data_IF_408735281011
#
_entry.id   IF_408735281011
#
_cell.length_a   1.000
_cell.length_b   1.000
_cell.length_c   1.000
_cell.angle_alpha   90.00
_cell.angle_beta   90.00
_cell.angle_gamma   90.00
#
_symmetry.space_group_name_H-M   'P 1'
#
loop_
_entity.id
_entity.type
_entity.pdbx_description
1 polymer ?
#
# COMPACT_ATOMS: atom_id res chain seq x y z
N UNK A 1 45.18 5.82 -68.73
CA UNK A 1 44.11 5.33 -69.21
C UNK A 1 43.12 5.05 -68.01
N UNK A 2 42.15 5.16 -68.38
CA UNK A 2 40.43 4.82 -67.15
C UNK A 2 40.38 3.40 -67.32
N UNK A 3 40.06 2.63 -66.33
CA UNK A 3 38.72 2.50 -65.94
C UNK A 3 38.77 2.21 -64.53
N UNK A 4 37.84 2.64 -63.64
CA UNK A 4 37.16 2.51 -62.39
C UNK A 4 36.17 0.77 -62.39
N UNK A 5 36.51 0.32 -61.81
CA UNK A 5 35.60 -0.76 -61.55
C UNK A 5 34.52 -0.39 -60.13
N UNK A 6 33.03 -0.72 -59.69
CA UNK A 6 32.46 -0.02 -59.08
C UNK A 6 32.53 -1.33 -57.93
N UNK A 7 32.23 -0.39 -57.05
CA UNK A 7 32.21 -0.96 -55.48
C UNK A 7 31.19 -0.61 -54.86
N UNK A 8 29.52 -1.69 -55.60
CA UNK A 8 28.46 -1.97 -54.76
C UNK A 8 27.93 -1.93 -53.35
N UNK A 9 28.29 -0.54 -52.98
CA UNK A 9 27.88 -0.46 -51.07
C UNK A 9 26.10 -0.63 -51.55
N UNK A 10 25.65 -1.66 -50.94
CA UNK A 10 24.03 -2.00 -49.99
C UNK A 10 24.17 -0.81 -49.79
N UNK A 11 23.29 -0.27 -49.50
CA UNK A 11 22.70 0.75 -48.09
C UNK A 11 21.34 0.52 -47.74
N UNK A 12 21.81 -0.02 -46.72
CA UNK A 12 20.65 -0.43 -45.24
C UNK A 12 20.20 0.67 -45.03
N UNK A 13 18.87 1.44 -45.83
CA UNK A 13 18.08 2.34 -45.40
C UNK A 13 16.93 1.78 -44.17
N UNK A 14 16.98 2.41 -43.34
CA UNK A 14 16.20 2.72 -42.05
C UNK A 14 15.52 1.26 -41.75
N UNK A 15 15.48 0.93 -40.63
CA UNK A 15 14.03 -0.02 -39.43
C UNK A 15 15.16 1.25 -38.01
N UNK A 16 15.07 2.26 -37.83
CA UNK A 16 14.72 2.80 -36.32
C UNK A 16 13.54 2.88 -35.99
N UNK A 17 12.99 1.40 -34.98
CA UNK A 17 12.28 1.10 -33.93
C UNK A 17 12.45 1.97 -32.51
N UNK A 18 12.21 3.41 -33.15
CA UNK A 18 11.90 4.25 -31.43
C UNK A 18 10.37 3.03 -30.93
N UNK A 19 11.32 2.78 -30.42
CA UNK A 19 10.24 2.07 -29.03
C UNK A 19 9.31 2.85 -28.61
N UNK A 20 7.97 3.52 -29.12
CA UNK A 20 7.15 3.92 -28.81
C UNK A 20 6.81 3.75 -27.56
N UNK A 21 7.85 4.04 -26.93
CA UNK A 21 7.52 3.45 -25.11
C UNK A 21 6.02 4.28 -24.68
N UNK A 22 5.30 3.63 -25.09
CA UNK A 22 4.16 4.25 -24.59
C UNK A 22 3.68 4.44 -23.25
N UNK A 23 3.97 5.09 -22.86
CA UNK A 23 3.54 5.66 -21.39
C UNK A 23 2.67 5.13 -20.73
N UNK A 24 3.31 4.23 -20.29
CA UNK A 24 1.79 3.05 -19.19
C UNK A 24 1.83 4.02 -18.73
N UNK A 25 -0.18 4.71 -19.06
CA UNK A 25 -1.15 5.23 -18.65
C UNK A 25 -0.95 4.94 -16.94
N UNK A 26 -0.36 5.26 -16.08
CA UNK A 26 0.01 5.14 -14.74
C UNK A 26 -1.60 5.15 -13.57
N UNK A 27 -2.57 4.71 -14.66
CA UNK A 27 -3.74 4.48 -13.62
C UNK A 27 -3.85 3.36 -13.21
N UNK A 28 -2.86 2.79 -13.22
CA UNK A 28 -3.42 1.12 -12.33
C UNK A 28 -2.35 0.93 -11.14
N UNK A 29 -1.93 2.71 -10.34
CA UNK A 29 -1.12 2.64 -9.07
C UNK A 29 -2.94 2.58 -8.15
N UNK A 30 -3.69 2.96 -8.43
CA UNK A 30 -4.70 3.34 -7.73
C UNK A 30 -5.72 2.87 -7.61
N UNK A 31 -6.08 1.23 -7.85
CA UNK A 31 -7.02 0.46 -8.09
C UNK A 31 -7.18 -0.42 -6.53
N UNK A 32 -8.38 0.09 -5.72
CA UNK A 32 -8.36 -0.10 -4.26
C UNK A 32 -7.68 -2.07 -4.36
N UNK A 33 -8.25 -2.64 -5.23
CA UNK A 33 -7.97 -3.85 -5.50
C UNK A 33 -6.40 -4.60 -5.65
N UNK A 34 -6.02 -3.54 -6.38
CA UNK A 34 -4.39 -3.18 -5.74
C UNK A 34 -3.68 -3.12 -4.73
N UNK A 35 -4.30 -1.95 -3.93
CA UNK A 35 -4.03 -1.84 -2.60
C UNK A 35 -4.18 -2.84 -1.71
N UNK A 36 -5.20 -3.49 -2.12
CA UNK A 36 -5.69 -4.62 -1.41
C UNK A 36 -5.13 -6.38 -1.75
N UNK A 37 -4.28 -6.18 -2.64
CA UNK A 37 -3.90 -7.23 -2.85
C UNK A 37 -3.61 -7.86 -1.81
N UNK A 38 -4.03 -9.51 -1.64
CA UNK A 38 -3.84 -9.80 0.19
C UNK A 38 -2.47 -10.94 -0.15
N UNK A 39 -2.14 -10.53 1.09
CA UNK A 39 -0.49 -11.75 0.63
C UNK A 39 -0.68 -13.06 1.23
N UNK A 40 -0.21 -13.60 0.25
CA UNK A 40 -0.77 -15.19 0.26
C UNK A 40 -0.27 -15.68 2.04
N UNK A 41 -1.50 -16.44 2.61
CA UNK A 41 -0.87 -16.51 4.31
C UNK A 41 0.47 -17.81 4.58
N UNK A 42 1.56 -17.12 4.70
CA UNK A 42 2.36 -17.89 4.63
C UNK A 42 2.45 -17.89 6.26
N UNK A 43 1.97 -17.41 7.09
CA UNK A 43 2.02 -17.13 8.99
C UNK A 43 0.58 -16.66 9.28
N UNK A 44 0.41 -17.26 10.62
CA UNK A 44 -0.82 -17.50 11.48
C UNK A 44 -1.44 -16.45 11.77
N UNK A 45 -1.13 -15.06 11.27
CA UNK A 45 -1.30 -14.02 11.73
C UNK A 45 -2.88 -12.84 11.06
N UNK A 46 -3.77 -13.09 11.49
CA UNK A 46 -5.01 -12.64 10.69
C UNK A 46 -4.78 -11.14 9.90
N UNK A 47 -4.34 -10.26 10.56
CA UNK A 47 -3.72 -9.19 10.03
C UNK A 47 -2.59 -8.83 9.70
N UNK A 48 -2.43 -8.80 7.89
CA UNK A 48 -1.89 -8.46 7.32
C UNK A 48 -1.33 -7.14 6.39
N UNK A 49 -0.33 -6.58 6.11
CA UNK A 49 0.39 -5.17 5.37
C UNK A 49 0.06 -5.41 4.10
N UNK A 50 -0.46 -4.31 3.56
CA UNK A 50 -0.27 -4.22 2.10
C UNK A 50 0.96 -3.97 1.55
N UNK A 51 1.41 -4.32 0.04
CA UNK A 51 2.77 -3.27 -0.09
C UNK A 51 3.03 -2.22 0.15
N UNK A 52 1.83 -1.12 -0.33
CA UNK A 52 2.21 -0.04 -0.17
C UNK A 52 2.08 0.19 2.31
N UNK A 53 1.43 -0.14 2.37
CA UNK A 53 2.07 -0.04 3.77
C UNK A 53 3.60 -0.65 4.50
N UNK A 54 3.76 -1.48 3.39
CA UNK A 54 5.29 -2.14 3.50
C UNK A 54 6.11 -0.92 3.47
N UNK A 55 6.10 -0.14 2.15
CA UNK A 55 6.45 0.97 1.50
C UNK A 55 6.74 2.22 2.22
N UNK A 56 5.09 2.73 2.83
CA UNK A 56 5.79 3.69 4.00
C UNK A 56 6.42 3.32 5.12
N UNK A 57 6.38 2.15 5.68
CA UNK A 57 7.44 1.93 6.58
C UNK A 57 8.93 1.93 6.02
N UNK A 58 9.12 1.63 5.18
CA UNK A 58 10.79 1.65 4.37
C UNK A 58 11.03 2.94 4.26
N UNK A 59 9.99 3.87 3.96
CA UNK A 59 10.01 5.46 3.99
C UNK A 59 10.37 6.00 4.87
N UNK A 60 9.48 5.55 6.06
CA UNK A 60 10.01 5.94 7.74
C UNK A 60 11.16 5.65 8.32
N UNK A 61 12.54 5.11 7.23
CA UNK A 61 13.84 4.29 7.42
C UNK A 61 13.46 2.97 8.39
N UNK A 62 12.41 2.40 8.59
CA UNK A 62 12.34 0.98 9.40
C UNK A 62 12.67 -0.09 8.74
N UNK A 63 13.81 -0.24 8.67
CA UNK A 63 14.75 -1.45 7.87
C UNK A 63 13.67 -2.99 7.83
N UNK A 64 14.10 -3.72 6.93
CA UNK A 64 12.90 -4.86 7.24
C UNK A 64 13.50 -5.81 7.73
N UNK A 65 12.70 -6.14 8.38
CA UNK A 65 12.72 -7.45 9.71
C UNK A 65 13.76 -6.56 10.92
N UNK A 66 13.91 -5.89 11.20
CA UNK A 66 13.50 -4.95 12.45
C UNK A 66 13.06 -5.07 13.45
N UNK A 67 13.52 -4.96 14.61
CA UNK A 67 12.72 -5.00 15.71
C UNK A 67 11.44 -3.67 15.62
N UNK A 68 12.14 -2.48 15.70
CA UNK A 68 11.38 -1.79 15.22
C UNK A 68 10.22 -2.10 14.35
N UNK A 69 10.38 -1.87 13.42
CA UNK A 69 9.23 -2.59 12.54
C UNK A 69 8.38 -3.69 12.81
N UNK A 70 9.15 -4.59 13.14
CA UNK A 70 7.80 -5.31 14.09
C UNK A 70 7.04 -4.61 15.20
N UNK A 71 7.74 -4.32 15.92
CA UNK A 71 6.73 -3.39 17.29
C UNK A 71 6.01 -2.46 15.88
N UNK A 72 6.02 -1.58 15.51
CA UNK A 72 5.41 -0.96 14.54
C UNK A 72 4.18 -1.78 14.15
N UNK A 73 4.42 -2.55 13.40
CA UNK A 73 3.66 -3.54 13.08
C UNK A 73 2.64 -4.63 14.01
N UNK A 74 3.31 -4.44 15.16
CA UNK A 74 2.07 -5.00 16.32
C UNK A 74 1.34 -3.65 17.27
N UNK A 75 1.81 -2.86 16.89
CA UNK A 75 1.06 -1.49 17.33
C UNK A 75 -0.36 -1.67 16.51
N UNK A 76 -0.11 -1.30 15.08
CA UNK A 76 -1.36 -1.44 14.52
C UNK A 76 -2.05 -2.94 14.17
N UNK A 77 -1.19 -4.07 14.18
CA UNK A 77 -1.67 -4.92 14.18
C UNK A 77 -3.41 -5.23 15.47
N UNK A 78 -2.59 -4.85 17.04
CA UNK A 78 -3.24 -4.36 18.05
C UNK A 78 -5.03 -3.69 17.91
N UNK A 79 -4.69 -2.63 17.03
CA UNK A 79 -5.88 -1.58 16.68
C UNK A 79 -6.48 -2.29 15.30
N UNK A 80 -6.31 -2.86 14.84
CA UNK A 80 -7.16 -3.47 14.29
C UNK A 80 -8.01 -4.66 14.18
N UNK A 81 -6.95 -5.52 15.07
CA UNK A 81 -7.38 -6.84 15.90
C UNK A 81 -8.72 -6.57 16.80
N UNK A 82 -8.65 -5.18 17.43
CA UNK A 82 -9.99 -4.55 18.13
C UNK A 82 -11.03 -4.41 17.67
N UNK A 83 -11.15 -3.64 16.31
CA UNK A 83 -12.12 -3.71 15.25
C UNK A 83 -12.53 -5.10 14.67
N UNK A 84 -11.55 -6.26 14.96
CA UNK A 84 -12.11 -6.78 13.96
C UNK A 84 -12.96 -7.77 14.68
N UNK A 85 -12.62 -8.11 16.35
CA UNK A 85 -13.44 -8.40 17.07
C UNK A 85 -14.49 -8.33 16.91
N UNK A 86 -14.80 -6.31 17.45
CA UNK A 86 -16.06 -5.96 16.72
C UNK A 86 -17.05 -5.94 16.13
N UNK A 87 -16.21 -6.09 14.56
CA UNK A 87 -17.53 -6.28 14.01
C UNK A 87 -17.41 -7.86 13.03
N UNK A 88 -17.04 -8.65 13.64
CA UNK A 88 -16.83 -10.38 13.16
C UNK A 88 -16.02 -10.65 12.11
N UNK A 89 -14.87 -9.79 12.24
CA UNK A 89 -14.07 -9.91 10.83
C UNK A 89 -12.86 -10.86 11.10
N UNK A 90 -12.83 -12.28 10.58
CA UNK A 90 -11.51 -13.38 10.21
C UNK A 90 -10.50 -12.91 10.34
N UNK A 91 -10.01 -11.92 9.20
CA UNK A 91 -8.93 -11.20 8.86
C UNK A 91 -9.10 -9.91 8.32
N UNK A 92 -7.36 -9.28 8.09
CA UNK A 92 -7.83 -7.99 7.49
C UNK A 92 -6.76 -7.84 7.24
N UNK A 93 -6.71 -6.45 6.25
CA UNK A 93 -5.50 -5.87 5.55
C UNK A 93 -5.12 -4.42 6.20
N UNK A 94 -3.97 -4.22 6.26
CA UNK A 94 -3.29 -2.70 6.79
C UNK A 94 -3.08 -2.23 5.45
N UNK A 95 -4.00 -1.43 4.95
CA UNK A 95 -3.57 -0.64 3.49
C UNK A 95 -2.61 0.68 3.94
N UNK A 96 -3.12 1.73 4.65
CA UNK A 96 -2.33 2.86 5.00
C UNK A 96 -2.35 2.65 7.18
N UNK A 97 -0.87 2.63 7.16
CA UNK A 97 -0.66 3.19 8.83
C UNK A 97 -1.18 4.04 9.44
N UNK A 98 -1.25 4.26 10.65
CA UNK A 98 -1.64 5.30 11.16
C UNK A 98 -1.68 6.82 10.89
N UNK A 99 -2.53 7.38 10.13
CA UNK A 99 -2.49 8.61 9.66
C UNK A 99 -3.81 9.59 9.69
N UNK A 100 -3.80 11.26 9.75
CA UNK A 100 -4.52 11.68 9.86
C UNK A 100 -4.29 12.46 8.67
N UNK A 101 -2.91 12.74 8.15
CA UNK A 101 -2.79 13.50 6.68
C UNK A 101 -3.28 12.39 5.56
N UNK A 102 -3.58 13.11 4.55
CA UNK A 102 -4.13 12.65 3.16
C UNK A 102 -5.51 11.73 3.05
N UNK A 103 -6.33 11.87 4.48
CA UNK A 103 -7.32 11.41 4.36
C UNK A 103 -8.03 13.01 4.63
N UNK A 104 -9.87 12.39 4.46
CA UNK A 104 -10.49 13.35 4.61
C UNK A 104 -11.33 13.13 6.11
N UNK A 105 -10.60 12.19 7.04
CA UNK A 105 -10.94 12.49 8.33
C UNK A 105 -9.56 12.99 9.03
N UNK A 106 -10.07 14.17 9.97
CA UNK A 106 -8.93 14.36 10.52
C UNK A 106 -8.99 13.61 11.88
N UNK A 107 -9.09 12.47 12.12
CA UNK A 107 -9.28 11.52 13.18
C UNK A 107 -7.80 10.99 12.79
N UNK A 108 -7.43 10.46 13.83
CA UNK A 108 -5.55 9.41 13.46
C UNK A 108 -6.70 8.24 13.65
N UNK A 109 -6.62 7.70 12.38
CA UNK A 109 -7.16 6.08 11.85
C UNK A 109 -5.67 5.29 11.02
N UNK A 110 -6.27 3.73 11.11
CA UNK A 110 -5.34 3.07 10.42
C UNK A 110 -6.50 2.53 8.87
N UNK A 111 -6.35 2.72 7.75
CA UNK A 111 -7.02 2.11 6.54
C UNK A 111 -7.07 0.50 6.43
N UNK A 112 -8.01 0.08 6.71
CA UNK A 112 -7.65 -1.33 7.03
C UNK A 112 -8.98 -2.29 6.36
N UNK A 113 -8.95 -2.97 4.95
CA UNK A 113 -9.54 -3.91 4.89
C UNK A 113 -10.12 -5.54 5.95
N UNK A 114 -11.16 -5.49 5.83
CA UNK A 114 -11.74 -6.80 6.62
C UNK A 114 -12.81 -7.93 5.82
N UNK A 115 -12.30 -8.97 6.29
CA UNK A 115 -13.18 -10.40 5.56
C UNK A 115 -13.62 -11.21 6.57
N UNK A 116 -14.63 -12.06 6.31
CA UNK A 116 -15.08 -12.85 7.43
C UNK A 116 -14.70 -14.01 7.48
N UNK A 117 -15.41 -14.84 7.74
CA UNK A 117 -14.65 -16.36 7.93
C UNK A 117 -14.71 -16.96 6.82
N UNK A 118 -15.49 -16.96 5.69
CA UNK A 118 -15.88 -17.18 4.66
C UNK A 118 -14.81 -16.48 3.42
N UNK A 119 -14.04 -15.62 3.96
CA UNK A 119 -12.91 -14.81 3.26
C UNK A 119 -14.17 -13.78 2.16
N UNK A 120 -14.79 -13.71 2.64
CA UNK A 120 -15.81 -12.67 1.56
C UNK A 120 -15.65 -11.45 2.17
N UNK A 121 -15.29 -10.32 1.69
CA UNK A 121 -14.99 -8.90 1.71
C UNK A 121 -15.90 -8.14 2.09
N UNK A 122 -16.07 -8.03 4.13
CA UNK A 122 -16.89 -7.50 4.74
C UNK A 122 -17.30 -5.72 3.84
N UNK A 123 -18.58 -5.19 4.09
CA UNK A 123 -18.70 -3.82 3.57
C UNK A 123 -18.97 -2.81 5.07
N UNK A 124 -18.09 -2.08 5.03
CA UNK A 124 -17.81 -1.32 6.40
C UNK A 124 -18.43 -0.36 6.32
N UNK A 125 -19.24 0.20 7.50
CA UNK A 125 -20.41 0.99 7.23
C UNK A 125 -19.64 2.12 8.29
N UNK A 126 -18.67 2.26 8.51
CA UNK A 126 -17.75 2.69 10.01
C UNK A 126 -16.68 3.49 9.00
N UNK A 127 -16.37 4.59 9.92
CA UNK A 127 -15.02 5.67 9.79
C UNK A 127 -15.76 6.65 8.62
N UNK A 128 -15.15 7.72 8.26
CA UNK A 128 -15.60 8.87 8.22
C UNK A 128 -14.45 9.39 6.54
N UNK A 129 -14.99 9.74 5.36
CA UNK A 129 -16.52 9.38 5.09
C UNK A 129 -16.47 7.99 4.57
N UNK A 130 -17.53 7.55 4.74
CA UNK A 130 -18.13 6.30 4.40
C UNK A 130 -18.36 6.46 2.79
N UNK A 131 -17.73 6.16 2.78
CA UNK A 131 -18.04 6.26 0.49
C UNK A 131 -18.28 4.66 0.14
N UNK A 132 -19.64 5.23 0.63
CA UNK A 132 -20.94 3.98 -0.14
C UNK A 132 -20.75 3.35 -1.04
N UNK A 133 -19.60 3.99 -2.19
CA UNK A 133 -19.45 4.39 -3.47
C UNK A 133 -18.19 3.13 -4.04
N UNK A 134 -17.21 2.87 -2.93
CA UNK A 134 -16.31 1.96 -2.53
C UNK A 134 -16.28 1.02 -1.59
N UNK A 135 -16.31 1.53 -0.07
CA UNK A 135 -17.12 0.27 0.62
C UNK A 135 -16.45 -0.22 1.43
N UNK A 136 -15.31 -0.55 1.03
CA UNK A 136 -14.48 -2.19 1.45
C UNK A 136 -13.40 -1.47 2.50
N UNK A 137 -13.11 -0.44 2.35
CA UNK A 137 -11.99 -0.04 3.47
C UNK A 137 -12.63 0.74 4.57
N UNK A 138 -12.12 0.72 5.74
CA UNK A 138 -12.42 1.19 7.14
C UNK A 138 -11.34 2.08 7.57
N UNK A 139 -11.84 3.28 8.09
CA UNK A 139 -10.84 3.73 9.02
C UNK A 139 -11.05 3.21 10.97
N UNK A 140 -10.24 2.20 10.91
CA UNK A 140 -10.12 1.87 12.36
C UNK A 140 -9.06 3.13 13.47
N UNK A 141 -10.46 4.06 13.93
CA UNK A 141 -9.40 4.92 14.55
C UNK A 141 -8.62 4.63 15.94
N UNK A 142 -7.48 5.52 15.78
CA UNK A 142 -6.56 5.28 16.92
C UNK A 142 -5.99 6.32 18.24
N UNK A 143 -7.36 6.78 18.15
CA UNK A 143 -7.33 8.18 19.25
C UNK A 143 -7.79 7.83 20.66
N UNK A 144 -7.97 6.41 21.41
CA UNK A 144 -8.21 6.07 21.84
C UNK A 144 -6.88 5.52 22.77
N UNK A 145 -6.08 5.34 21.42
CA UNK A 145 -4.61 4.64 22.25
C UNK A 145 -3.65 5.10 22.25
N UNK A 146 -2.42 5.44 22.92
CA UNK A 146 -1.17 6.61 22.31
C UNK A 146 -0.69 5.81 21.54
N UNK A 147 -0.19 6.68 20.59
CA UNK A 147 0.68 6.84 19.46
C UNK A 147 1.87 5.30 19.95
N UNK A 148 2.20 4.72 18.97
CA UNK A 148 3.48 3.88 19.32
C UNK A 148 4.83 4.78 19.48
N UNK A 149 5.32 4.70 21.05
CA UNK A 149 6.69 5.95 20.46
C UNK A 149 7.32 5.78 19.32
N UNK A 150 7.77 4.50 19.48
CA UNK A 150 8.86 3.90 18.47
C UNK A 150 8.28 4.41 17.00
N UNK A 151 7.41 4.02 16.77
CA UNK A 151 6.50 4.91 15.14
C UNK A 151 6.62 6.09 15.44
N UNK A 152 5.90 6.96 16.33
CA UNK A 152 5.80 8.41 16.57
C UNK A 152 7.51 9.19 16.10
N UNK A 153 8.30 8.27 17.17
CA UNK A 153 9.78 8.56 16.53
C UNK A 153 10.05 8.48 14.65
N UNK A 154 9.68 7.44 14.49
CA UNK A 154 10.49 7.00 12.92
C UNK A 154 9.64 8.48 12.07
N UNK A 155 7.74 8.50 12.43
CA UNK A 155 7.16 9.53 11.78
C UNK A 155 7.40 11.16 11.62
N UNK A 156 8.16 11.40 13.13
CA UNK A 156 8.92 12.95 13.13
C UNK A 156 10.59 12.76 12.31
N UNK A 157 11.13 11.93 12.78
CA UNK A 157 12.34 11.71 12.06
C UNK A 157 12.58 11.97 10.65
N UNK A 158 11.24 11.00 9.60
CA UNK A 158 10.58 10.93 8.50
C UNK A 158 10.00 12.50 8.07
N UNK A 159 10.32 13.51 9.13
CA UNK A 159 9.40 14.68 8.70
C UNK A 159 7.91 14.71 8.06
N UNK A 160 7.48 13.32 8.40
CA UNK A 160 6.35 13.06 7.78
C UNK A 160 5.02 13.66 9.29
N UNK A 161 3.90 13.93 9.48
CA UNK A 161 2.80 13.83 10.14
C UNK A 161 1.71 12.34 10.59
N UNK A 162 1.72 12.33 11.41
CA UNK A 162 0.52 11.47 11.17
C UNK A 162 -0.49 11.78 10.62
#
# INVERSE_FOLDING_TARGET
MRFFSLLTLATAILGGVSALTVPVKRSDLDSIDVLEAREPGKNNNPVKFSGAAKAHMTNLGLAKGSAERKQVKDYHRKLVAGEMTKHGATTAQVVHLAHTQGSADPRLHVTAGFWDANNKRMKVNYGTPPNEKTGKLAHVYADHQPVDPTYLHHVNAANKKL
#
